data_IF_779332171378
#
_entry.id   IF_779332171378
#
_cell.length_a   1.000
_cell.length_b   1.000
_cell.length_c   1.000
_cell.angle_alpha   90.00
_cell.angle_beta   90.00
_cell.angle_gamma   90.00
#
_symmetry.space_group_name_H-M   'P 1'
#
loop_
_entity.id
_entity.type
_entity.pdbx_description
1 polymer ?
#
# COMPACT_ATOMS: atom_id res chain seq x y z
N UNK A 1 -6.84 22.80 -7.90
CA UNK A 1 -6.96 21.84 -6.34
C UNK A 1 -6.68 20.59 -6.70
N UNK A 2 -5.50 20.01 -6.44
CA UNK A 2 -5.06 18.64 -6.94
C UNK A 2 -5.29 17.94 -5.43
N UNK A 3 -5.77 17.94 -4.32
CA UNK A 3 -5.85 17.46 -3.15
C UNK A 3 -7.43 17.41 -2.82
N UNK A 4 -8.21 17.60 -3.49
CA UNK A 4 -9.58 17.58 -3.38
C UNK A 4 -10.20 16.25 -2.74
N UNK A 5 -9.05 14.98 -2.86
CA UNK A 5 -9.70 13.86 -2.68
C UNK A 5 -9.73 13.89 -1.30
N UNK A 6 -9.35 14.16 -0.37
CA UNK A 6 -8.83 13.87 0.99
C UNK A 6 -9.69 15.16 1.96
N UNK A 7 -10.85 16.00 0.68
CA UNK A 7 -11.44 16.78 1.22
C UNK A 7 -12.51 16.63 2.01
N UNK A 8 -12.66 17.15 3.74
CA UNK A 8 -13.60 16.44 4.51
C UNK A 8 -13.19 15.23 5.19
N UNK A 9 -11.97 14.60 5.14
CA UNK A 9 -11.45 13.71 5.71
C UNK A 9 -10.20 14.09 6.89
N UNK A 10 -9.51 14.95 6.31
CA UNK A 10 -8.66 16.08 7.15
C UNK A 10 -8.52 17.38 6.77
N UNK A 11 -7.74 17.84 7.80
CA UNK A 11 -7.45 19.60 7.82
C UNK A 11 -6.62 19.91 6.70
N UNK A 12 -7.27 21.00 6.22
CA UNK A 12 -6.25 20.72 4.64
C UNK A 12 -4.82 21.27 4.91
N UNK A 13 -4.74 22.11 5.73
CA UNK A 13 -2.79 21.83 6.48
C UNK A 13 -2.16 20.42 6.38
N UNK A 14 -3.08 19.65 6.81
CA UNK A 14 -2.39 17.98 6.97
C UNK A 14 -2.01 17.37 5.19
N UNK A 15 -3.59 17.75 4.53
CA UNK A 15 -3.39 17.54 3.66
C UNK A 15 -1.97 17.54 2.44
N UNK A 16 -2.35 19.30 2.48
CA UNK A 16 -0.89 19.64 1.95
C UNK A 16 0.47 19.55 2.35
N UNK A 17 0.51 18.41 4.06
CA UNK A 17 1.50 18.08 4.02
C UNK A 17 2.42 16.12 3.60
N UNK A 18 1.27 15.98 2.91
CA UNK A 18 1.34 14.68 2.04
C UNK A 18 2.43 14.79 1.38
N UNK A 19 2.42 15.83 0.36
CA UNK A 19 3.31 16.03 -1.01
C UNK A 19 4.91 16.09 -0.16
N UNK A 20 5.36 15.90 1.21
CA UNK A 20 6.92 15.71 1.67
C UNK A 20 6.87 14.21 2.18
N UNK A 21 5.80 13.23 1.81
CA UNK A 21 6.24 11.82 2.21
C UNK A 21 6.89 11.13 1.19
N UNK A 22 7.05 10.18 1.26
CA UNK A 22 7.37 8.94 0.23
C UNK A 22 6.64 7.82 0.93
N UNK A 23 6.08 7.04 -0.54
CA UNK A 23 5.48 5.46 0.22
C UNK A 23 6.16 4.88 -0.81
N UNK A 24 6.60 3.83 -0.38
CA UNK A 24 6.52 2.29 -1.56
C UNK A 24 5.36 1.26 -1.82
N UNK A 25 5.27 1.28 -2.80
CA UNK A 25 4.02 0.54 -3.20
C UNK A 25 4.29 -0.71 -3.89
N UNK A 26 4.57 -1.53 -3.16
CA UNK A 26 4.91 -2.91 -3.96
C UNK A 26 3.70 -3.97 -4.62
N UNK A 27 3.60 -3.97 -5.75
CA UNK A 27 2.89 -4.75 -6.69
C UNK A 27 1.43 -4.51 -6.66
N UNK A 28 0.78 -3.08 -6.18
CA UNK A 28 -0.59 -2.87 -6.51
C UNK A 28 -0.32 -1.43 -7.54
N UNK A 29 -0.74 -1.34 -8.58
CA UNK A 29 -1.11 -0.50 -9.19
C UNK A 29 -2.45 0.34 -9.25
N UNK A 30 -3.23 0.16 -8.65
CA UNK A 30 -4.31 0.63 -7.91
C UNK A 30 -4.00 1.33 -7.00
N UNK A 31 -3.30 1.00 -5.43
CA UNK A 31 -2.99 1.57 -4.95
C UNK A 31 -2.11 2.68 -5.26
N UNK A 32 -1.03 2.55 -6.01
CA UNK A 32 -0.24 3.71 -6.44
C UNK A 32 -0.98 4.65 -7.17
N UNK A 33 -2.10 4.88 -7.83
CA UNK A 33 -2.82 5.30 -8.80
C UNK A 33 -3.46 6.17 -8.06
N UNK A 34 -4.14 5.63 -6.46
CA UNK A 34 -4.97 6.36 -5.68
C UNK A 34 -3.82 7.53 -5.06
N UNK A 35 -2.88 6.86 -4.55
CA UNK A 35 -1.86 7.88 -3.94
C UNK A 35 -1.63 9.04 -4.63
N UNK A 36 -1.07 8.65 -5.69
CA UNK A 36 -0.54 9.76 -6.89
C UNK A 36 -1.97 10.85 -7.13
N UNK A 37 -2.81 10.19 -7.46
CA UNK A 37 -3.98 11.40 -7.78
C UNK A 37 -4.56 11.98 -6.45
N UNK A 38 -3.74 11.45 -5.47
CA UNK A 38 -4.11 11.88 -4.43
C UNK A 38 -3.34 12.69 -3.73
N UNK A 39 -2.16 13.47 -4.28
CA UNK A 39 -1.09 14.35 -3.96
C UNK A 39 -0.02 13.85 -2.79
N UNK A 40 -0.24 12.78 -2.73
CA UNK A 40 1.62 12.13 -2.31
C UNK A 40 2.98 12.60 -2.94
N UNK A 41 3.71 13.33 -2.36
CA UNK A 41 4.82 13.46 -2.94
C UNK A 41 6.00 12.75 -3.40
N UNK A 42 6.14 11.87 -2.98
CA UNK A 42 7.03 10.36 -3.83
C UNK A 42 6.31 8.75 -3.63
N UNK A 43 6.30 8.45 -5.01
CA UNK A 43 5.81 6.77 -4.75
C UNK A 43 6.84 6.11 -5.20
N UNK A 44 7.42 5.25 -4.53
CA UNK A 44 8.46 4.23 -4.91
C UNK A 44 7.76 2.85 -5.51
N UNK A 45 7.18 2.86 -7.01
CA UNK A 45 6.65 1.73 -7.23
C UNK A 45 7.26 0.88 -7.49
N UNK A 46 7.26 -0.77 -6.81
CA UNK A 46 7.92 -1.63 -7.07
C UNK A 46 7.09 -2.88 -7.77
N UNK A 47 7.73 -3.39 -8.92
CA UNK A 47 6.42 -4.15 -9.19
C UNK A 47 7.62 -5.19 -10.41
N UNK A 48 7.14 -6.46 -10.89
CA UNK A 48 7.47 -7.59 -11.52
C UNK A 48 6.72 -7.35 -12.69
N UNK A 49 6.03 -9.14 -13.42
CA UNK A 49 5.58 -8.58 -14.02
C UNK A 49 4.30 -8.71 -13.93
N UNK A 50 2.86 -7.87 -14.94
CA UNK A 50 1.48 -8.10 -14.72
C UNK A 50 1.81 -9.60 -15.24
N UNK A 51 0.80 -10.70 -13.94
CA UNK A 51 0.11 -11.92 -14.40
C UNK A 51 -1.17 -11.64 -14.96
N UNK A 52 -1.83 -12.73 -15.31
CA UNK A 52 -3.28 -12.52 -15.76
C UNK A 52 -3.99 -12.32 -14.16
N UNK A 53 -3.38 -12.86 -13.45
CA UNK A 53 -4.50 -12.80 -12.11
C UNK A 53 -4.30 -11.56 -11.51
N UNK A 54 -2.88 -10.68 -11.80
CA UNK A 54 -3.28 -9.23 -11.49
C UNK A 54 -3.89 -7.95 -12.07
N UNK A 55 -4.05 -8.70 -13.65
CA UNK A 55 -4.86 -7.95 -14.51
C UNK A 55 -6.34 -8.07 -14.65
N UNK A 56 -6.87 -9.27 -13.92
CA UNK A 56 -8.64 -9.47 -13.58
C UNK A 56 -8.98 -8.93 -12.03
N UNK A 57 -8.21 -8.70 -10.83
CA UNK A 57 -8.45 -8.02 -10.13
C UNK A 57 -7.94 -6.84 -10.18
N UNK A 58 -6.99 -6.29 -10.78
CA UNK A 58 -6.40 -4.58 -10.84
C UNK A 58 -6.87 -4.05 -12.29
N UNK A 59 -8.23 -3.50 -11.64
CA UNK A 59 -9.07 -2.50 -12.80
C UNK A 59 -8.58 -1.54 -13.55
N UNK A 60 -7.30 -1.34 -13.01
CA UNK A 60 -6.50 -0.13 -12.94
C UNK A 60 -5.13 -0.58 -14.31
N UNK A 61 -5.22 -1.81 -14.75
CA UNK A 61 -4.28 -3.10 -15.26
C UNK A 61 -5.29 -3.01 -16.62
N UNK A 62 -4.74 -3.01 -18.30
CA UNK A 62 -5.38 -3.59 -19.15
C UNK A 62 -5.15 -5.43 -19.23
N UNK A 63 -6.34 -5.64 -19.70
CA UNK A 63 -5.68 -7.23 -19.62
C UNK A 63 -4.83 -7.85 -20.67
N UNK A 64 -4.66 -6.76 -21.36
CA UNK A 64 -3.70 -6.70 -23.05
C UNK A 64 -2.29 -6.41 -22.25
N UNK A 65 -2.02 -5.70 -20.64
CA UNK A 65 -0.80 -5.76 -20.43
C UNK A 65 0.15 -6.89 -19.92
N UNK A 66 -0.92 -8.31 -20.00
CA UNK A 66 -0.48 -9.29 -19.11
C UNK A 66 0.27 -9.91 -19.65
N UNK A 67 1.70 -10.47 -18.80
CA UNK A 67 2.94 -10.39 -19.02
C UNK A 67 3.78 -9.33 -19.37
N UNK A 68 3.35 -8.38 -19.21
CA UNK A 68 4.61 -6.80 -19.31
C UNK A 68 5.09 -6.82 -17.75
N UNK A 69 6.03 -6.36 -18.17
CA UNK A 69 6.56 -5.04 -17.01
C UNK A 69 5.39 -4.43 -16.55
N UNK A 70 5.36 -4.58 -15.29
CA UNK A 70 4.58 -3.35 -14.47
C UNK A 70 5.38 -2.11 -14.30
N UNK A 71 5.34 -1.56 -15.33
CA UNK A 71 6.11 0.00 -14.96
C UNK A 71 5.38 1.27 -15.46
N UNK A 72 5.19 1.88 -14.37
CA UNK A 72 4.53 3.36 -14.90
C UNK A 72 4.78 4.31 -14.59
N UNK A 73 4.98 5.65 -15.88
CA UNK A 73 5.79 6.70 -15.76
C UNK A 73 4.49 7.79 -15.91
N UNK A 74 3.76 8.29 -14.91
CA UNK A 74 2.55 9.34 -14.98
C UNK A 74 3.39 10.33 -14.98
N UNK A 75 2.72 11.51 -15.98
CA UNK A 75 3.17 12.39 -16.03
C UNK A 75 2.57 13.61 -14.55
N UNK A 76 3.41 13.89 -14.03
CA UNK A 76 2.86 15.49 -12.97
C UNK A 76 3.85 15.97 -13.08
N UNK A 77 3.76 17.19 -12.64
CA UNK A 77 4.75 18.35 -11.97
C UNK A 77 4.65 18.49 -10.66
N UNK A 78 3.77 17.96 -9.50
CA UNK A 78 3.71 18.07 -8.34
C UNK A 78 4.13 16.77 -7.75
N UNK A 79 3.88 15.39 -8.56
CA UNK A 79 3.80 13.78 -7.45
C UNK A 79 5.08 12.94 -8.14
N UNK A 80 6.24 12.56 -7.61
CA UNK A 80 7.03 12.11 -8.61
C UNK A 80 6.77 10.32 -8.07
N UNK A 81 6.27 9.82 -8.81
CA UNK A 81 6.36 8.09 -9.36
C UNK A 81 7.82 8.05 -9.90
N UNK A 82 8.27 7.17 -9.03
CA UNK A 82 9.90 6.21 -9.39
C UNK A 82 9.18 4.84 -9.20
N UNK A 83 9.12 3.95 -10.77
CA UNK A 83 9.03 2.68 -11.02
C UNK A 83 10.56 1.94 -10.92
N UNK A 84 10.44 0.84 -10.50
CA UNK A 84 11.68 -0.26 -10.26
C UNK A 84 11.03 -0.98 -10.46
N UNK A 85 12.10 -1.87 -11.47
CA UNK A 85 11.72 -3.75 -11.22
C UNK A 85 12.20 -3.83 -9.92
N UNK A 86 11.20 -4.89 -9.59
CA UNK A 86 10.89 -5.92 -8.38
C UNK A 86 12.59 -6.74 -7.91
N UNK A 87 13.84 -6.13 -7.51
CA UNK A 87 15.32 -6.03 -7.06
C UNK A 87 14.89 -8.01 -6.79
N UNK A 88 16.58 -8.41 -7.71
CA UNK A 88 16.77 -9.98 -7.18
C UNK A 88 17.33 -9.79 -5.84
N UNK A 89 18.01 -9.06 -5.59
CA UNK A 89 18.80 -8.74 -4.16
C UNK A 89 18.25 -8.03 -2.96
N UNK A 90 18.17 -8.42 -1.99
CA UNK A 90 17.84 -7.91 -0.67
C UNK A 90 18.34 -6.93 -0.18
N UNK A 91 19.73 -6.56 -1.09
CA UNK A 91 20.71 -5.25 -0.63
C UNK A 91 20.06 -4.54 -1.63
N UNK A 92 19.85 -4.45 -2.59
CA UNK A 92 19.45 -3.74 -3.78
C UNK A 92 17.62 -3.13 -2.94
N UNK A 93 16.83 -3.78 -2.53
CA UNK A 93 15.81 -3.55 -2.13
C UNK A 93 15.51 -2.76 -1.22
N UNK A 94 16.39 -2.79 -0.14
CA UNK A 94 17.39 -2.45 0.94
C UNK A 94 17.44 -0.67 0.70
N UNK A 95 18.16 -0.32 -0.44
CA UNK A 95 18.66 0.76 -1.04
C UNK A 95 17.63 1.37 -1.84
N UNK A 96 16.60 0.69 -2.52
CA UNK A 96 15.54 1.14 -3.28
C UNK A 96 14.55 1.94 -2.11
N UNK A 97 14.45 1.53 -1.37
CA UNK A 97 13.06 1.41 0.29
C UNK A 97 14.66 2.48 1.38
N UNK A 98 15.33 3.13 1.19
CA UNK A 98 16.02 4.10 2.10
C UNK A 98 15.41 5.18 1.88
N UNK A 99 14.88 5.54 3.46
CA UNK A 99 14.23 6.89 3.60
C UNK A 99 12.68 7.00 2.94
N UNK A 100 12.24 5.67 3.27
CA UNK A 100 10.68 5.98 2.52
C UNK A 100 10.21 5.94 3.84
N UNK A 101 8.76 6.51 4.03
CA UNK A 101 8.49 6.31 5.04
C UNK A 101 7.61 5.42 5.50
N UNK A 102 6.23 4.86 4.57
CA UNK A 102 5.45 3.90 4.79
C UNK A 102 5.72 2.93 3.52
N UNK A 103 6.19 1.45 3.65
CA UNK A 103 6.16 0.29 2.97
C UNK A 103 4.31 -0.23 3.22
N UNK A 104 3.57 0.20 1.58
CA UNK A 104 2.81 -1.00 0.95
C UNK A 104 2.72 -2.14 0.80
N UNK A 105 2.45 -3.03 0.61
CA UNK A 105 3.34 -4.42 -0.54
C UNK A 105 1.84 -5.53 -0.59
N UNK A 106 1.25 -5.89 -1.84
CA UNK A 106 0.45 -6.61 -1.88
C UNK A 106 1.34 -7.93 -2.97
N UNK A 107 2.36 -8.05 -3.00
CA UNK A 107 3.27 -8.83 -3.60
C UNK A 107 4.46 -9.43 -2.78
N UNK A 108 5.26 -10.19 -2.23
CA UNK A 108 6.37 -10.20 -1.48
C UNK A 108 6.35 -10.17 -0.37
N UNK A 109 5.38 -10.62 0.33
CA UNK A 109 4.73 -9.53 2.28
C UNK A 109 5.65 -9.72 3.44
N UNK A 110 5.87 -11.27 2.69
CA UNK A 110 7.34 -11.53 3.91
C UNK A 110 8.33 -10.86 3.64
N UNK A 111 8.95 -10.82 2.52
CA UNK A 111 10.14 -10.01 2.30
C UNK A 111 10.32 -8.40 2.49
N UNK A 112 8.95 -8.36 2.01
CA UNK A 112 8.96 -6.44 2.66
C UNK A 112 8.75 -6.27 3.71
N UNK A 113 8.14 -7.09 4.79
CA UNK A 113 7.86 -6.83 6.06
C UNK A 113 9.25 -6.93 6.84
N UNK A 114 10.20 -7.70 7.02
CA UNK A 114 11.26 -7.74 7.04
C UNK A 114 12.00 -6.48 6.67
N UNK A 115 12.24 -5.88 5.49
CA UNK A 115 12.62 -5.19 4.75
C UNK A 115 12.06 -3.77 5.63
N UNK A 116 11.18 -3.59 5.68
CA UNK A 116 10.46 -2.79 6.16
C UNK A 116 10.85 -1.99 8.18
N UNK A 117 10.74 -2.93 8.18
CA UNK A 117 11.32 -3.35 9.96
C UNK A 117 12.78 -3.14 9.92
N UNK A 118 13.60 -3.25 9.04
CA UNK A 118 15.06 -3.03 9.05
C UNK A 118 15.24 -1.67 8.88
N UNK A 119 14.91 -0.93 7.88
CA UNK A 119 14.56 0.54 7.78
C UNK A 119 14.10 1.41 8.68
N UNK A 120 13.20 0.90 9.65
CA UNK A 120 12.20 1.45 10.47
C UNK A 120 11.07 2.04 9.93
N UNK A 121 10.83 1.60 8.82
CA UNK A 121 9.41 2.58 8.51
C UNK A 121 8.30 1.44 8.75
N UNK A 122 6.99 1.90 8.72
CA UNK A 122 5.25 1.58 9.25
C UNK A 122 5.24 0.26 7.71
N UNK A 123 5.03 -0.42 7.66
CA UNK A 123 4.20 -1.94 6.74
C UNK A 123 3.10 -1.77 6.81
N UNK A 124 2.08 -1.58 5.90
CA UNK A 124 1.00 -2.40 5.52
C UNK A 124 1.31 -2.95 4.45
N UNK A 125 0.72 -4.54 4.68
CA UNK A 125 0.47 -5.80 4.11
C UNK A 125 -1.23 -5.57 3.01
N UNK A 126 -1.47 -6.63 2.63
CA UNK A 126 -2.06 -6.70 1.43
C UNK A 126 -4.05 -6.74 2.37
N UNK A 127 -3.66 -6.53 3.75
CA UNK A 127 -5.07 -5.79 4.20
C UNK A 127 -4.68 -5.12 5.19
N UNK A 128 -6.20 -4.69 5.68
CA UNK A 128 -6.30 -3.68 6.48
C UNK A 128 -5.88 -3.49 8.10
N UNK A 129 -4.23 -3.23 7.59
CA UNK A 129 -3.66 -3.33 9.47
C UNK A 129 -2.29 -2.19 8.82
N UNK A 130 -1.48 -2.16 9.92
CA UNK A 130 -0.29 -0.92 9.98
C UNK A 130 0.48 -2.03 11.16
N UNK A 131 1.60 -2.41 10.60
CA UNK A 131 2.85 -2.88 11.40
C UNK A 131 3.71 -1.69 11.68
N UNK A 132 3.70 -1.27 13.01
CA UNK A 132 4.94 -0.52 13.41
C UNK A 132 5.93 -0.82 13.95
N UNK A 133 7.08 -0.19 13.29
CA UNK A 133 8.71 -0.66 13.79
C UNK A 133 8.89 -1.35 15.47
N UNK A 134 8.12 -0.29 16.09
CA UNK A 134 8.25 -0.84 17.56
C UNK A 134 7.01 -1.49 18.04
N UNK A 135 6.37 -2.50 17.18
CA UNK A 135 5.24 -2.94 17.48
C UNK A 135 5.34 -4.16 17.98
N UNK A 136 4.68 -5.11 17.36
CA UNK A 136 4.30 -6.89 16.85
C UNK A 136 4.86 -6.78 15.71
N UNK A 137 5.40 -7.74 15.93
CA UNK A 137 6.04 -8.13 14.30
C UNK A 137 5.34 -9.27 13.67
N UNK A 138 5.71 -8.97 11.70
CA UNK A 138 4.90 -9.54 10.76
C UNK A 138 5.00 -11.28 11.01
N UNK A 139 6.22 -11.62 11.69
CA UNK A 139 6.35 -13.51 12.11
C UNK A 139 5.88 -13.47 12.98
N UNK A 140 5.27 -12.39 14.10
CA UNK A 140 4.85 -12.83 15.23
C UNK A 140 3.43 -13.65 15.47
N UNK A 141 2.53 -13.37 14.15
CA UNK A 141 1.04 -13.38 13.86
C UNK A 141 0.97 -14.67 12.54
N UNK A 142 -0.24 -15.06 13.17
CA UNK A 142 -0.81 -15.91 11.91
C UNK A 142 -1.33 -14.79 11.18
N UNK A 143 -0.96 -14.71 9.46
CA UNK A 143 -1.31 -14.20 8.51
C UNK A 143 -2.89 -15.17 7.73
N UNK A 144 -4.01 -14.14 7.48
CA UNK A 144 -4.88 -15.35 6.93
C UNK A 144 -4.32 -15.29 5.77
N UNK A 145 -5.05 -15.86 5.04
CA UNK A 145 -5.47 -16.03 4.26
C UNK A 145 -6.61 -15.19 3.21
N UNK A 146 -6.31 -14.37 2.53
CA UNK A 146 -7.27 -13.64 1.88
C UNK A 146 -7.56 -14.13 0.16
N UNK A 147 -9.16 -14.46 -0.15
CA UNK A 147 -9.36 -14.64 -1.39
C UNK A 147 -9.88 -13.21 -1.88
N UNK A 148 -9.44 -12.43 -3.01
CA UNK A 148 -9.99 -11.70 -3.52
C UNK A 148 -10.52 -11.58 -4.58
N UNK A 149 -11.50 -11.19 -4.89
CA UNK A 149 -11.97 -10.42 -6.15
C UNK A 149 -12.18 -8.59 -6.67
N UNK A 150 -12.13 -8.57 -7.87
CA UNK A 150 -11.84 -6.70 -8.12
C UNK A 150 -12.44 -6.28 -7.02
N UNK A 151 -14.46 -6.07 -6.83
CA UNK A 151 -14.63 -5.12 -5.79
C UNK A 151 -13.87 -5.42 -4.68
N UNK A 152 -13.70 -6.18 -3.87
CA UNK A 152 -12.69 -6.42 -2.69
C UNK A 152 -11.47 -5.81 -3.23
N UNK A 153 -10.61 -6.04 -3.62
CA UNK A 153 -9.58 -5.31 -4.08
C UNK A 153 -9.26 -3.88 -3.97
N UNK A 154 -10.53 -3.60 -4.76
CA UNK A 154 -10.36 -2.11 -4.88
C UNK A 154 -11.18 -1.20 -3.57
N UNK A 155 -11.69 -1.51 -3.18
CA UNK A 155 -12.27 -1.58 -1.70
C UNK A 155 -11.13 -1.20 -0.72
N UNK A 156 -9.92 -2.61 -0.56
CA UNK A 156 -9.03 -2.87 0.33
C UNK A 156 -7.79 -1.76 -0.28
N UNK A 157 -7.72 -1.47 -1.14
CA UNK A 157 -6.79 -0.23 -1.97
C UNK A 157 -7.12 1.21 -1.32
N UNK A 158 -8.58 1.25 -1.47
CA UNK A 158 -9.15 2.16 -1.22
C UNK A 158 -9.11 2.71 0.54
N UNK A 159 -9.32 1.75 0.97
CA UNK A 159 -8.97 2.00 2.09
C UNK A 159 -7.48 2.25 2.75
N UNK A 160 -6.82 1.20 2.45
CA UNK A 160 -5.39 1.04 2.83
C UNK A 160 -4.51 2.86 2.07
N UNK A 161 -5.09 3.56 0.92
CA UNK A 161 -5.04 4.62 0.48
C UNK A 161 -5.38 5.75 1.94
N UNK A 162 -6.67 5.85 2.54
CA UNK A 162 -6.71 6.25 3.60
C UNK A 162 -6.13 6.05 5.21
N UNK A 163 -5.54 4.47 5.15
CA UNK A 163 -4.33 4.33 6.24
C UNK A 163 -3.03 4.72 6.45
N UNK A 164 -2.33 5.30 4.62
CA UNK A 164 -1.46 5.93 4.21
C UNK A 164 -1.31 7.40 5.07
N UNK A 165 -2.60 8.07 4.97
CA UNK A 165 -3.10 9.35 5.36
C UNK A 165 -3.05 9.62 6.23
N UNK A 166 -3.73 8.31 7.09
CA UNK A 166 -3.20 8.27 8.75
C UNK A 166 -2.12 8.20 9.26
N UNK A 167 -1.63 7.34 8.77
CA UNK A 167 0.36 7.42 9.03
C UNK A 167 0.87 8.86 9.05
N UNK A 168 0.79 9.05 8.18
CA UNK A 168 1.53 10.63 7.72
C UNK A 168 0.93 11.94 8.32
N UNK A 169 -0.44 11.92 8.64
CA UNK A 169 -0.91 13.28 9.42
C UNK A 169 -1.49 12.94 10.47
N UNK A 170 -1.36 12.09 11.24
CA UNK A 170 -1.75 11.85 12.27
C UNK A 170 -3.33 12.24 12.89
N UNK A 171 -4.04 12.74 12.07
CA UNK A 171 -5.78 12.80 11.99
C UNK A 171 -6.44 12.57 12.86
N UNK A 172 -6.13 11.01 12.56
CA UNK A 172 -6.89 9.46 13.22
C UNK A 172 -5.74 8.80 13.44
N UNK A 173 -5.81 7.23 14.34
CA UNK A 173 -4.83 6.54 14.27
C UNK A 173 -5.22 5.82 13.17
N UNK A 174 -4.23 5.27 12.69
CA UNK A 174 -4.19 3.82 11.54
C UNK A 174 -4.58 2.54 12.44
N UNK A 175 -5.94 1.75 11.64
CA UNK A 175 -5.48 0.36 12.09
C UNK A 175 -4.06 -0.25 12.43
N UNK A 176 -3.97 -0.64 13.09
CA UNK A 176 -2.73 -1.32 14.21
C UNK A 176 -2.63 -2.73 14.44
N UNK A 177 -1.57 -3.81 14.52
CA UNK A 177 -1.81 -4.79 14.60
C UNK A 177 -1.33 -5.05 15.90
N UNK A 178 -2.23 -6.22 16.59
CA UNK A 178 -2.86 -7.85 15.98
C UNK A 178 -4.31 -6.81 15.64
N UNK A 179 -5.12 -5.72 15.33
CA UNK A 179 -5.92 -5.63 14.76
C UNK A 179 -5.72 -5.28 13.66
N UNK A 180 -7.01 -6.05 12.89
CA UNK A 180 -6.94 -6.01 10.87
C UNK A 180 -8.32 -5.76 10.55
N UNK A 181 -8.78 -5.35 9.42
CA UNK A 181 -9.68 -5.67 8.35
C UNK A 181 -9.71 -5.99 7.10
N UNK A 182 -10.27 -7.32 6.63
CA UNK A 182 -10.42 -7.78 5.66
C UNK A 182 -11.79 -7.34 4.66
N UNK A 183 -11.79 -7.08 3.62
CA UNK A 183 -12.93 -6.80 2.66
C UNK A 183 -13.21 -8.30 2.48
N UNK A 184 -14.74 -8.01 2.11
CA UNK A 184 -15.12 -9.90 1.82
C UNK A 184 -16.73 -9.06 1.17
N UNK A 185 -17.12 -8.88 0.04
CA UNK A 185 -18.37 -8.47 -0.71
C UNK A 185 -19.10 -9.57 -0.35
N UNK A 186 -18.32 -10.63 0.07
CA UNK A 186 -20.16 -12.06 -0.10
C UNK A 186 -20.15 -12.18 1.65
N UNK A 187 -19.79 -10.94 2.83
CA UNK A 187 -20.46 -10.88 3.87
C UNK A 187 -21.24 -9.58 3.24
N UNK A 188 -21.88 -9.40 4.70
CA UNK A 188 -23.32 -8.64 4.79
C UNK A 188 -22.85 -7.04 4.59
N UNK A 189 -21.92 -7.04 6.01
CA UNK A 189 -21.16 -5.81 6.17
C UNK A 189 -20.16 -5.29 5.03
N UNK A 190 -19.62 -6.01 4.41
CA UNK A 190 -18.08 -5.79 2.88
C UNK A 190 -16.61 -6.01 3.85
N UNK A 191 -16.85 -5.31 5.07
CA UNK A 191 -15.48 -5.05 5.93
C UNK A 191 -15.84 -5.65 7.01
N UNK A 192 -15.40 -6.63 7.37
CA UNK A 192 -14.41 -7.46 8.79
C UNK A 192 -13.88 -7.11 9.32
N UNK A 193 -13.67 -7.19 11.09
CA UNK A 193 -12.44 -6.81 11.90
C UNK A 193 -12.64 -7.84 12.25
N UNK A 194 -11.04 -8.52 12.50
CA UNK A 194 -10.15 -9.68 12.75
C UNK A 194 -8.91 -9.56 13.62
N UNK A 195 -8.77 -10.34 14.17
CA UNK A 195 -7.52 -10.18 15.37
C UNK A 195 -6.53 -11.27 15.00
N UNK A 196 -5.19 -10.57 14.47
CA UNK A 196 -3.93 -11.32 13.82
C UNK A 196 -3.61 -11.97 15.20
N UNK A 197 -3.73 -13.55 14.89
CA UNK A 197 -3.35 -14.26 16.40
C UNK A 197 -1.99 -14.36 16.91
N UNK A 198 -1.85 -14.13 17.55
CA UNK A 198 0.35 -14.30 18.20
C UNK A 198 0.71 -15.54 18.21
N UNK A 199 1.59 -15.88 17.60
CA UNK A 199 2.18 -17.31 17.58
C UNK A 199 2.86 -17.50 19.33
#
# INVERSE_FOLDING_TARGET
>A
MKHIFWHGMAEEEKIDYLRKFSVAVVGSRMLMEILWRSGVGCIRYISDYVSPVDSRLDCTIDPLEANNYDVVHPMSSDSCVISYLYPESESELRKLLRGIDVVVAHKNIEVMAEIAEKIGAPFIPDIITTFLPDGVKFWEVEYPEVKRDPISYALTCSIQAGEVLRVFTGYHLPTIAPEAYVVDVRSENYLRKITLKVR
#
